data_IF_605828954463
#
_entry.id   IF_605828954463
#
_cell.length_a   1.000
_cell.length_b   1.000
_cell.length_c   1.000
_cell.angle_alpha   90.00
_cell.angle_beta   90.00
_cell.angle_gamma   90.00
#
_symmetry.space_group_name_H-M   'P 1'
#
loop_
_entity.id
_entity.type
_entity.pdbx_description
1 polymer ?
#
# COMPACT_ATOMS: atom_id res chain seq x y z
N UNK A 1 -11.24 7.94 -13.06
CA UNK A 1 -11.99 9.42 -13.19
C UNK A 1 -11.91 10.42 -12.17
N UNK A 2 -11.63 11.48 -12.24
CA UNK A 2 -11.70 12.20 -10.61
C UNK A 2 -12.70 12.39 -10.31
N UNK A 3 -13.23 11.88 -9.15
CA UNK A 3 -14.17 12.22 -8.64
C UNK A 3 -14.02 13.65 -6.92
N UNK A 4 -14.90 14.16 -6.94
CA UNK A 4 -15.00 14.73 -5.42
C UNK A 4 -15.02 14.08 -4.33
N UNK A 5 -14.88 13.25 -4.42
CA UNK A 5 -15.26 11.98 -3.25
C UNK A 5 -13.77 11.70 -2.65
N UNK A 6 -13.67 11.84 -1.29
CA UNK A 6 -12.03 11.56 -0.79
C UNK A 6 -12.17 9.65 -0.92
N UNK A 7 -10.93 9.32 -1.58
CA UNK A 7 -10.48 7.67 -2.21
C UNK A 7 -10.46 6.68 -0.60
N UNK A 8 -11.33 6.12 -0.47
CA UNK A 8 -11.51 5.12 0.56
C UNK A 8 -9.74 4.12 0.34
N UNK A 9 -9.59 3.69 1.79
CA UNK A 9 -8.36 2.92 1.93
C UNK A 9 -8.23 1.90 0.59
N UNK A 10 -7.15 2.15 -0.29
CA UNK A 10 -7.17 0.96 -1.45
C UNK A 10 -7.96 1.72 -2.75
N UNK A 11 -8.38 2.84 -2.53
CA UNK A 11 -9.20 3.45 -4.04
C UNK A 11 -7.62 3.96 -4.88
N UNK A 12 -6.67 4.29 -4.66
CA UNK A 12 -5.29 4.51 -5.12
C UNK A 12 -4.66 3.52 -5.83
N UNK A 13 -4.85 2.33 -5.60
CA UNK A 13 -4.27 1.41 -5.83
C UNK A 13 -5.17 1.13 -7.70
N UNK A 14 -3.77 1.05 -8.65
CA UNK A 14 -4.74 0.71 -10.00
C UNK A 14 -4.93 -0.75 -10.16
N UNK A 15 -5.49 -0.98 -11.01
CA UNK A 15 -5.77 -2.84 -11.53
C UNK A 15 -4.61 -2.66 -12.06
N UNK A 16 -3.87 -3.77 -12.30
CA UNK A 16 -3.44 -4.10 -13.33
C UNK A 16 -3.92 -4.70 -14.70
N UNK A 17 -3.66 -4.30 -15.42
CA UNK A 17 -4.69 -4.35 -16.86
C UNK A 17 -3.97 -6.08 -17.67
N UNK A 18 -2.96 -6.54 -17.22
CA UNK A 18 -2.12 -7.51 -18.01
C UNK A 18 -2.64 -8.72 -16.80
N UNK A 19 -2.99 -8.60 -15.60
CA UNK A 19 -3.71 -9.53 -14.14
C UNK A 19 -5.14 -10.44 -15.40
N UNK A 20 -5.33 -11.56 -15.54
CA UNK A 20 -5.97 -12.47 -15.68
C UNK A 20 -7.14 -11.89 -14.70
N UNK A 21 -8.46 -10.99 -14.76
CA UNK A 21 -9.21 -10.52 -14.52
C UNK A 21 -10.68 -10.66 -15.29
N UNK A 22 -11.41 -11.89 -14.42
CA UNK A 22 -13.21 -12.52 -15.03
C UNK A 22 -13.57 -11.19 -15.41
N UNK A 23 -14.22 -11.61 -16.55
CA UNK A 23 -15.44 -10.26 -16.96
C UNK A 23 -14.68 -8.65 -17.64
N UNK A 24 -13.22 -8.85 -17.78
CA UNK A 24 -12.78 -8.12 -18.00
C UNK A 24 -11.98 -7.93 -19.32
N UNK A 25 -11.05 -8.91 -18.76
CA UNK A 25 -9.92 -9.33 -19.81
C UNK A 25 -9.68 -10.55 -20.34
N UNK A 26 -10.56 -11.34 -19.97
CA UNK A 26 -10.71 -13.18 -19.64
C UNK A 26 -11.61 -12.96 -20.72
N UNK A 27 -11.71 -14.53 -21.54
CA UNK A 27 -13.02 -14.77 -22.52
C UNK A 27 -13.64 -15.68 -21.51
N UNK A 28 -15.12 -15.69 -21.97
CA UNK A 28 -16.31 -16.22 -21.31
C UNK A 28 -15.63 -17.83 -20.00
N UNK A 29 -15.27 -18.33 -21.61
CA UNK A 29 -15.32 -19.67 -21.09
C UNK A 29 -13.54 -20.33 -20.49
N UNK A 30 -12.89 -19.58 -19.59
CA UNK A 30 -11.79 -19.01 -18.99
C UNK A 30 -11.83 -20.37 -17.86
N UNK A 31 -12.65 -20.37 -17.47
CA UNK A 31 -12.58 -21.67 -16.27
C UNK A 31 -12.30 -22.93 -17.14
N UNK A 32 -12.44 -23.20 -18.26
CA UNK A 32 -11.90 -24.82 -18.81
C UNK A 32 -11.05 -25.29 -18.78
N UNK A 33 -9.98 -23.62 -18.60
CA UNK A 33 -8.43 -23.68 -19.10
C UNK A 33 -7.41 -22.60 -17.78
N UNK A 34 -8.33 -22.79 -16.55
CA UNK A 34 -7.62 -21.95 -15.42
C UNK A 34 -6.54 -22.10 -15.63
N UNK A 35 -5.52 -23.17 -15.64
CA UNK A 35 -4.22 -23.18 -16.10
C UNK A 35 -3.94 -22.16 -16.76
N UNK A 36 -4.06 -21.40 -17.91
CA UNK A 36 -4.01 -20.52 -18.41
C UNK A 36 -3.51 -19.08 -18.40
N UNK A 37 -4.79 -18.65 -16.72
CA UNK A 37 -4.74 -17.55 -16.39
C UNK A 37 -5.04 -17.54 -14.85
N UNK A 38 -3.97 -17.80 -14.74
CA UNK A 38 -2.82 -17.96 -13.43
C UNK A 38 -2.57 -16.45 -12.93
N UNK A 39 -3.00 -15.87 -11.41
CA UNK A 39 -2.56 -14.65 -11.08
C UNK A 39 -1.84 -14.81 -10.10
N UNK A 40 -0.79 -14.66 -10.29
CA UNK A 40 0.27 -14.61 -8.96
C UNK A 40 0.22 -13.34 -8.06
N UNK A 41 0.48 -13.21 -6.80
CA UNK A 41 0.20 -12.19 -6.13
C UNK A 41 1.35 -12.67 -5.19
N UNK A 42 2.56 -11.49 -5.07
CA UNK A 42 3.84 -11.55 -4.29
C UNK A 42 3.47 -10.34 -3.01
N UNK A 43 3.00 -11.33 -1.88
CA UNK A 43 3.05 -10.42 -0.14
C UNK A 43 4.43 -10.19 -0.12
N UNK A 44 4.94 -8.55 -0.10
CA UNK A 44 5.79 -7.93 1.00
C UNK A 44 5.72 -7.36 1.40
N UNK A 45 6.48 -7.34 2.88
CA UNK A 45 6.07 -6.52 4.03
C UNK A 45 7.65 -5.79 4.97
N UNK A 46 7.26 -4.69 5.00
CA UNK A 46 8.04 -3.76 5.75
C UNK A 46 8.00 -3.67 7.43
N UNK A 47 8.26 -4.47 8.10
CA UNK A 47 8.00 -4.53 9.53
C UNK A 47 9.25 -3.83 10.16
N UNK A 48 9.78 -3.02 9.70
CA UNK A 48 10.51 -1.55 10.68
C UNK A 48 10.10 -0.84 9.77
N UNK A 49 8.80 0.05 9.32
CA UNK A 49 8.35 1.28 8.73
C UNK A 49 8.27 2.01 10.14
N UNK A 50 8.81 2.50 10.93
CA UNK A 50 8.32 3.75 11.73
C UNK A 50 7.96 5.23 11.57
N UNK A 51 6.56 4.92 11.47
CA UNK A 51 5.77 5.79 11.24
C UNK A 51 5.47 6.83 12.88
N UNK A 52 5.67 8.28 12.93
CA UNK A 52 5.59 8.81 14.23
C UNK A 52 4.53 9.62 14.09
N UNK A 53 3.60 9.46 15.00
CA UNK A 53 2.63 11.09 15.06
C UNK A 53 3.65 12.12 15.55
N UNK A 54 3.09 13.49 14.54
CA UNK A 54 3.96 14.68 14.69
C UNK A 54 3.99 15.69 16.10
N UNK A 55 5.04 16.09 16.21
CA UNK A 55 5.01 17.06 17.57
C UNK A 55 3.84 17.77 17.74
N UNK A 56 3.76 18.86 16.74
CA UNK A 56 2.90 19.45 16.41
C UNK A 56 1.57 19.35 15.10
N UNK A 57 0.82 18.44 15.73
CA UNK A 57 -0.20 17.33 14.24
C UNK A 57 -0.62 19.02 13.39
N UNK A 58 -1.21 19.97 14.41
CA UNK A 58 -1.56 21.31 13.79
C UNK A 58 -0.57 21.71 12.64
N UNK A 59 0.58 21.57 12.21
CA UNK A 59 1.88 21.81 11.28
C UNK A 59 1.82 20.50 10.15
N UNK A 60 1.22 19.35 10.69
CA UNK A 60 1.08 18.07 10.26
C UNK A 60 0.33 18.30 8.65
N UNK A 61 1.51 18.33 7.62
CA UNK A 61 0.83 17.93 6.35
C UNK A 61 1.28 16.93 5.84
N UNK A 62 0.37 15.65 5.66
CA UNK A 62 0.07 14.58 5.55
C UNK A 62 0.03 14.56 4.12
N UNK A 63 0.74 13.63 3.77
CA UNK A 63 0.78 13.58 1.92
C UNK A 63 -0.54 12.64 1.33
N UNK A 64 -1.19 11.70 2.14
CA UNK A 64 -2.35 11.11 2.23
C UNK A 64 -2.37 10.55 3.48
N UNK A 65 -4.00 10.33 4.24
CA UNK A 65 -4.10 9.84 5.00
C UNK A 65 -4.01 8.12 4.84
N UNK A 66 -2.59 7.66 4.93
CA UNK A 66 -1.70 6.45 4.83
C UNK A 66 -2.45 5.73 4.04
N UNK A 67 -2.54 5.82 2.67
CA UNK A 67 -3.09 5.46 1.40
C UNK A 67 -1.26 4.97 0.77
N UNK A 68 -0.52 4.06 1.54
CA UNK A 68 0.88 3.75 1.29
C UNK A 68 1.35 4.32 -0.22
N UNK A 69 1.27 5.87 -0.29
CA UNK A 69 1.94 6.58 -1.07
C UNK A 69 2.80 7.82 -0.60
N UNK A 70 4.65 7.61 -0.55
CA UNK A 70 4.99 8.82 -0.28
C UNK A 70 5.75 9.72 -1.54
N UNK A 71 5.51 11.21 -1.31
CA UNK A 71 5.84 12.18 -2.31
C UNK A 71 7.27 12.71 -1.70
N UNK A 72 8.24 12.97 -2.08
CA UNK A 72 9.63 13.38 -1.41
C UNK A 72 9.16 14.83 -1.84
N UNK A 73 8.76 15.85 -0.64
CA UNK A 73 9.31 16.80 -0.52
C UNK A 73 9.87 17.65 0.67
N UNK A 74 10.35 16.25 1.48
CA UNK A 74 10.44 16.54 2.88
C UNK A 74 12.39 17.20 2.58
N UNK A 75 12.66 18.42 3.56
CA UNK A 75 13.84 18.90 3.90
C UNK A 75 14.45 17.83 4.64
N UNK A 76 16.03 17.40 4.43
CA UNK A 76 16.50 16.90 5.40
C UNK A 76 16.51 15.46 5.90
N UNK A 77 15.74 14.94 5.28
CA UNK A 77 15.76 12.97 5.22
C UNK A 77 15.37 12.82 6.34
N UNK A 78 15.23 13.50 7.36
CA UNK A 78 14.46 12.80 9.16
C UNK A 78 13.90 11.27 9.32
N UNK A 79 13.30 11.15 8.37
CA UNK A 79 12.23 10.14 8.79
C UNK A 79 13.15 8.78 8.36
N UNK A 80 13.92 8.56 6.98
CA UNK A 80 14.90 7.52 6.86
C UNK A 80 16.09 7.30 8.08
N UNK A 81 16.19 8.84 8.40
CA UNK A 81 17.81 8.41 9.43
C UNK A 81 17.51 8.24 10.84
N UNK A 82 16.08 8.14 11.31
CA UNK A 82 15.39 7.69 12.46
C UNK A 82 14.79 6.20 12.57
N UNK A 83 14.80 5.39 11.44
CA UNK A 83 13.83 3.83 11.06
C UNK A 83 14.35 3.14 12.24
N UNK A 84 15.72 3.51 13.39
CA UNK A 84 16.06 2.29 13.95
C UNK A 84 16.08 2.84 15.51
N UNK A 85 15.42 3.95 15.56
CA UNK A 85 15.10 4.62 17.03
C UNK A 85 14.17 3.86 18.27
N UNK A 86 14.03 3.25 18.79
CA UNK A 86 13.22 2.20 19.84
C UNK A 86 12.52 4.13 20.15
N UNK A 87 10.93 4.18 20.21
CA UNK A 87 10.71 5.50 20.57
C UNK A 87 8.38 4.80 20.53
N UNK A 88 8.44 5.57 21.95
CA UNK A 88 6.89 5.22 22.21
C UNK A 88 5.60 6.88 21.16
N UNK A 89 4.66 6.26 20.99
CA UNK A 89 4.34 7.34 20.27
C UNK A 89 4.13 6.75 18.62
N UNK A 90 3.96 5.76 18.15
CA UNK A 90 3.76 5.37 16.78
C UNK A 90 2.52 4.95 16.31
N UNK A 91 2.30 5.75 14.77
CA UNK A 91 1.36 5.37 14.12
C UNK A 91 1.22 4.37 13.20
N UNK A 92 2.58 3.58 12.91
CA UNK A 92 2.61 2.31 12.55
C UNK A 92 3.69 1.64 12.70
N UNK A 93 4.21 0.59 12.88
CA UNK A 93 5.06 -0.12 12.65
C UNK A 93 5.68 -0.90 11.57
N UNK A 94 4.93 -1.19 10.67
CA UNK A 94 5.52 -1.95 9.25
C UNK A 94 4.02 -1.72 8.53
N UNK A 95 4.54 -1.88 7.37
CA UNK A 95 3.30 -2.06 6.23
C UNK A 95 3.35 -3.66 5.81
N UNK A 96 2.44 -4.21 5.29
CA UNK A 96 2.19 -5.31 4.44
C UNK A 96 1.70 -4.92 2.99
N UNK A 97 1.90 -5.30 1.92
CA UNK A 97 1.29 -4.85 0.81
C UNK A 97 1.64 -6.82 -0.26
N UNK A 98 0.12 -6.25 -0.92
CA UNK A 98 0.18 -7.53 -2.10
C UNK A 98 0.14 -6.85 -3.19
N UNK A 99 1.21 -7.28 -4.12
CA UNK A 99 1.57 -6.64 -5.62
C UNK A 99 1.03 -8.09 -6.32
N UNK A 100 1.13 -7.81 -7.57
CA UNK A 100 1.18 -8.52 -8.94
C UNK A 100 2.62 -8.67 -9.24
N UNK A 101 3.10 -9.78 -9.96
CA UNK A 101 4.61 -9.64 -10.83
C UNK A 101 4.78 -8.89 -11.71
N UNK A 102 3.27 -7.91 -12.32
CA UNK A 102 3.54 -7.19 -12.85
C UNK A 102 3.81 -5.72 -12.34
N UNK A 103 3.55 -5.45 -10.85
CA UNK A 103 4.39 -4.43 -10.21
C UNK A 103 2.57 -3.66 -9.72
N UNK A 104 1.80 -4.12 -9.79
CA UNK A 104 0.56 -3.07 -9.22
C UNK A 104 0.64 -3.82 -8.31
N UNK A 105 0.03 -2.98 -7.41
CA UNK A 105 -0.54 -3.32 -5.93
C UNK A 105 -2.17 -3.74 -5.89
N UNK A 106 -2.29 -5.36 -5.60
CA UNK A 106 -3.64 -5.49 -5.48
C UNK A 106 -4.32 -4.17 -4.62
N UNK A 107 -5.95 -3.52 -5.09
CA UNK A 107 -6.23 -2.86 -4.19
C UNK A 107 -7.06 -3.36 -3.37
N UNK A 108 -6.80 -2.13 -1.71
CA UNK A 108 -7.61 -2.89 -0.76
C UNK A 108 -6.52 -4.17 -0.06
N UNK A 109 -5.34 -4.67 -0.52
CA UNK A 109 -4.33 -5.53 0.63
C UNK A 109 -3.18 -4.91 0.36
N UNK A 110 -3.35 -3.44 1.14
CA UNK A 110 -2.49 -2.67 1.54
C UNK A 110 -2.84 -2.34 3.57
N UNK A 111 -2.05 -3.12 4.28
CA UNK A 111 -2.16 -3.11 6.00
C UNK A 111 -1.30 -2.28 6.25
N UNK A 112 -1.60 -1.88 7.45
CA UNK A 112 -0.43 -1.58 8.80
C UNK A 112 -0.16 -2.48 9.85
N UNK A 113 0.92 -2.44 9.85
CA UNK A 113 1.09 -3.25 11.25
C UNK A 113 1.68 -2.68 12.16
N UNK A 114 1.09 -2.91 14.07
CA UNK A 114 1.19 -2.28 14.95
C UNK A 114 2.06 -3.16 15.61
N UNK A 115 2.93 -3.20 16.64
CA UNK A 115 3.93 -3.11 17.09
C UNK A 115 3.41 -4.43 18.34
N UNK A 116 3.77 -5.70 17.82
CA UNK A 116 3.36 -7.00 18.94
C UNK A 116 2.42 -7.42 17.44
N UNK A 117 1.84 -7.19 16.38
CA UNK A 117 1.23 -7.96 15.45
C UNK A 117 2.49 -8.86 14.72
N UNK A 118 2.80 -10.34 14.68
CA UNK A 118 3.61 -10.61 13.55
C UNK A 118 2.77 -11.53 12.85
#
# INVERSE_FOLDING_TARGET
GHTEEEPGAGDLAQFCSLCPQPTINMPDDWQQHPERYIRFTILDGNFKLVHMYMRRPENDVPLNDGLAFLRSTCHSHRAVNQRNAKRKNLRATGIGAAACMHGCFVPHAVVDFHAGEQ
#
